data_IF_441921428686
#
_entry.id   IF_441921428686
#
_cell.length_a   1.000
_cell.length_b   1.000
_cell.length_c   1.000
_cell.angle_alpha   90.00
_cell.angle_beta   90.00
_cell.angle_gamma   90.00
#
_symmetry.space_group_name_H-M   'P 1'
#
loop_
_entity.id
_entity.type
_entity.pdbx_description
1 polymer ?
#
# COMPACT_ATOMS: atom_id res chain seq x y z
N UNK A 1 32.60 -5.75 56.62
CA UNK A 1 33.64 -6.70 56.58
C UNK A 1 34.12 -7.63 55.61
N UNK A 2 35.30 -6.89 55.39
CA UNK A 2 36.40 -7.44 54.22
C UNK A 2 35.74 -8.56 52.94
N UNK A 3 36.81 -8.20 51.75
CA UNK A 3 38.09 -7.87 51.53
C UNK A 3 38.22 -7.59 50.05
N UNK A 4 39.40 -7.26 49.51
CA UNK A 4 39.76 -6.58 48.48
C UNK A 4 40.27 -7.66 48.15
N UNK A 5 40.76 -7.86 46.77
CA UNK A 5 41.81 -8.49 46.42
C UNK A 5 42.29 -8.15 44.50
N UNK A 6 43.15 -6.93 44.39
CA UNK A 6 43.91 -6.27 43.43
C UNK A 6 44.83 -7.47 43.10
N UNK A 7 44.66 -7.92 41.51
CA UNK A 7 46.05 -8.36 41.27
C UNK A 7 46.45 -7.66 39.79
N UNK A 8 47.77 -7.51 40.19
CA UNK A 8 48.58 -6.60 39.17
C UNK A 8 49.21 -7.55 38.21
N UNK A 9 49.02 -7.23 36.77
CA UNK A 9 49.90 -7.81 35.72
C UNK A 9 50.99 -6.95 35.06
N UNK A 10 52.12 -7.65 35.06
CA UNK A 10 53.75 -6.84 34.79
C UNK A 10 53.73 -6.96 33.50
N UNK A 11 53.71 -5.76 32.53
CA UNK A 11 54.22 -5.82 31.01
C UNK A 11 55.58 -6.08 31.12
N UNK A 12 55.82 -7.30 30.27
CA UNK A 12 57.43 -7.72 29.64
C UNK A 12 57.06 -6.96 28.25
N UNK A 13 58.27 -6.07 28.05
CA UNK A 13 58.49 -5.93 26.68
C UNK A 13 59.61 -6.68 26.09
N UNK A 14 59.66 -6.92 24.98
CA UNK A 14 60.46 -7.68 24.34
C UNK A 14 60.55 -6.67 23.07
N UNK A 15 61.61 -6.22 22.48
CA UNK A 15 62.59 -5.24 21.12
C UNK A 15 62.62 -6.52 20.70
N UNK A 16 62.24 -6.48 19.41
CA UNK A 16 62.71 -7.42 18.31
C UNK A 16 62.97 -6.51 17.23
N UNK A 17 64.61 -6.17 16.89
CA UNK A 17 64.96 -4.78 15.81
C UNK A 17 65.49 -6.14 14.76
N UNK A 18 64.26 -5.94 13.79
CA UNK A 18 64.29 -6.64 12.50
C UNK A 18 64.90 -5.62 11.06
N UNK A 19 66.24 -6.01 10.50
CA UNK A 19 66.81 -4.91 9.82
C UNK A 19 65.95 -5.21 8.33
N UNK A 20 65.38 -4.18 7.76
CA UNK A 20 64.54 -3.87 6.59
C UNK A 20 65.53 -3.81 5.49
N UNK A 21 65.44 -5.26 4.69
CA UNK A 21 65.81 -4.90 3.24
C UNK A 21 64.62 -4.13 2.10
N UNK A 22 65.15 -4.00 1.32
CA UNK A 22 64.37 -3.23 0.36
C UNK A 22 63.72 -4.35 -0.85
N UNK A 23 62.60 -4.18 -0.77
CA UNK A 23 61.63 -4.99 -2.53
C UNK A 23 61.82 -4.16 -2.98
N UNK A 24 61.55 -5.07 -4.53
CA UNK A 24 61.59 -3.91 -5.59
C UNK A 24 60.11 -4.02 -5.87
N UNK A 25 60.22 -2.13 -5.99
CA UNK A 25 58.61 -1.82 -6.56
C UNK A 25 58.24 -2.32 -8.33
N UNK A 26 57.25 -3.79 -7.98
CA UNK A 26 56.70 -3.96 -9.39
C UNK A 26 55.59 -3.05 -9.48
N UNK A 27 55.72 -2.62 -11.16
CA UNK A 27 54.75 -1.18 -11.27
C UNK A 27 53.99 -1.89 -11.89
N UNK A 28 52.43 -2.18 -11.20
CA UNK A 28 51.51 -3.15 -11.25
C UNK A 28 50.77 -1.79 -11.91
N UNK A 29 50.24 -2.17 -13.87
CA UNK A 29 49.38 -1.16 -14.99
C UNK A 29 48.51 -1.73 -14.33
N UNK A 30 47.74 -0.38 -13.83
CA UNK A 30 46.60 -0.74 -13.37
C UNK A 30 45.54 -0.45 -14.50
N UNK A 31 44.99 -1.66 -14.88
CA UNK A 31 44.11 -2.23 -15.67
C UNK A 31 42.83 -1.55 -15.45
N UNK A 32 42.09 -0.58 -16.44
CA UNK A 32 40.49 -0.08 -15.90
C UNK A 32 39.76 -0.93 -15.53
N UNK A 33 39.48 -0.89 -14.38
CA UNK A 33 38.00 -1.63 -14.10
C UNK A 33 36.97 -1.02 -14.95
N UNK A 34 36.72 -1.85 -15.26
CA UNK A 34 35.12 -0.72 -16.37
C UNK A 34 33.95 -1.75 -14.80
N UNK A 35 33.66 -1.05 -14.00
CA UNK A 35 32.45 -1.39 -13.23
C UNK A 35 31.25 -1.11 -14.69
N UNK A 36 31.39 -2.43 -14.42
CA UNK A 36 29.76 -2.81 -15.37
C UNK A 36 29.13 -1.90 -14.60
N UNK A 37 28.00 -0.73 -14.80
CA UNK A 37 26.89 -0.25 -14.24
C UNK A 37 25.68 -1.44 -14.17
N UNK A 38 25.41 -2.00 -13.36
CA UNK A 38 24.45 -3.29 -13.10
C UNK A 38 23.58 -2.41 -12.47
N UNK A 39 22.91 -2.04 -14.29
CA UNK A 39 21.67 -1.26 -14.47
C UNK A 39 20.31 -2.24 -14.32
N UNK A 40 20.51 -3.36 -13.23
CA UNK A 40 19.51 -4.09 -12.98
C UNK A 40 18.13 -3.60 -11.76
N UNK A 41 18.26 -2.44 -11.86
CA UNK A 41 17.10 -2.15 -10.82
C UNK A 41 16.18 -1.68 -11.52
N UNK A 42 14.90 -1.73 -11.07
CA UNK A 42 13.11 -2.02 -12.25
C UNK A 42 13.59 0.00 -12.04
N UNK A 43 13.12 -0.29 -13.79
CA UNK A 43 13.04 1.44 -14.04
C UNK A 43 11.91 1.81 -13.31
N UNK A 44 12.19 3.25 -12.79
CA UNK A 44 10.94 4.30 -12.23
C UNK A 44 10.34 4.50 -13.34
N UNK A 45 9.13 4.44 -13.37
CA UNK A 45 7.94 4.64 -14.08
C UNK A 45 7.30 6.29 -13.95
N UNK A 46 6.75 6.74 -15.14
CA UNK A 46 6.50 8.63 -14.91
C UNK A 46 4.89 8.65 -14.92
N UNK A 47 4.85 9.54 -14.34
CA UNK A 47 3.26 9.78 -13.48
C UNK A 47 2.77 10.90 -14.79
N UNK A 48 1.93 10.86 -15.36
CA UNK A 48 1.33 11.07 -16.74
C UNK A 48 0.11 11.75 -16.27
N UNK A 49 -0.45 13.18 -16.15
CA UNK A 49 -1.30 13.96 -15.48
C UNK A 49 -2.62 13.62 -17.27
N UNK A 50 -3.95 12.91 -17.21
CA UNK A 50 -4.18 13.55 -15.62
C UNK A 50 -4.48 12.18 -14.89
N UNK A 51 -4.26 11.20 -14.72
CA UNK A 51 -3.97 10.16 -14.25
C UNK A 51 -5.06 9.44 -14.91
N UNK A 52 -5.66 7.84 -13.83
CA UNK A 52 -6.31 7.42 -14.29
C UNK A 52 -8.01 7.63 -13.23
N UNK A 53 -9.12 7.13 -14.82
CA UNK A 53 -10.35 7.61 -14.21
C UNK A 53 -11.44 6.18 -14.09
N UNK A 54 -12.12 6.44 -13.31
CA UNK A 54 -12.81 5.09 -12.69
C UNK A 54 -14.14 6.19 -12.40
N UNK A 55 -15.36 5.28 -13.95
CA UNK A 55 -16.39 5.88 -13.89
C UNK A 55 -17.35 5.05 -13.11
N UNK A 56 -17.98 5.21 -11.52
CA UNK A 56 -19.01 4.37 -10.98
C UNK A 56 -19.98 4.49 -11.23
N UNK A 57 -21.42 3.72 -11.62
CA UNK A 57 -22.91 4.20 -12.01
C UNK A 57 -23.57 4.11 -10.61
N UNK A 58 -24.61 4.01 -10.91
CA UNK A 58 -25.82 4.69 -9.84
C UNK A 58 -26.68 3.96 -9.30
N UNK A 59 -26.60 3.10 -8.48
CA UNK A 59 -27.35 1.80 -7.96
C UNK A 59 -28.66 2.35 -7.20
N UNK A 60 -29.91 2.45 -7.40
CA UNK A 60 -30.86 2.72 -6.51
C UNK A 60 -31.45 1.96 -5.19
N UNK A 61 -31.65 2.21 -4.34
CA UNK A 61 -32.01 1.31 -3.20
C UNK A 61 -30.47 0.99 -2.04
N UNK A 62 -30.72 0.14 -1.45
CA UNK A 62 -29.63 -0.18 -0.25
C UNK A 62 -29.32 -1.48 -0.34
N UNK A 63 -28.42 -1.74 -1.17
CA UNK A 63 -27.85 -3.40 -1.69
C UNK A 63 -27.35 -4.02 -0.31
N UNK A 64 -27.46 -5.09 -0.22
CA UNK A 64 -26.70 -5.70 0.66
C UNK A 64 -24.90 -5.96 0.76
N UNK A 65 -24.15 -5.92 1.67
CA UNK A 65 -23.07 -5.56 1.65
C UNK A 65 -22.83 -7.28 1.96
N UNK A 66 -21.99 -7.73 0.18
CA UNK A 66 -21.55 -9.22 0.35
C UNK A 66 -19.93 -9.34 -0.44
N UNK A 67 -19.51 -10.57 -0.08
CA UNK A 67 -18.10 -10.70 -0.94
C UNK A 67 -18.16 -11.72 -2.43
N UNK A 68 -19.04 -12.20 -2.71
CA UNK A 68 -19.66 -13.03 -3.85
C UNK A 68 -19.75 -11.70 -5.12
N UNK A 69 -18.87 -12.47 -6.01
CA UNK A 69 -18.74 -11.49 -7.11
C UNK A 69 -20.13 -11.82 -8.17
N UNK A 70 -20.23 -13.13 -8.35
CA UNK A 70 -21.62 -12.98 -8.67
C UNK A 70 -23.13 -12.72 -7.45
N UNK A 71 -23.05 -11.94 -6.79
CA UNK A 71 -24.14 -11.89 -6.06
C UNK A 71 -24.72 -10.68 -6.95
N UNK A 72 -26.04 -10.23 -7.11
CA UNK A 72 -27.08 -9.50 -7.67
C UNK A 72 -26.58 -7.91 -7.14
N UNK A 73 -25.80 -7.89 -5.85
CA UNK A 73 -25.12 -6.92 -5.57
C UNK A 73 -24.16 -5.53 -6.64
N UNK A 74 -23.84 -6.71 -7.16
CA UNK A 74 -22.08 -6.34 -8.30
C UNK A 74 -22.80 -6.42 -9.36
N UNK A 75 -24.08 -6.55 -9.88
CA UNK A 75 -24.39 -6.55 -11.21
C UNK A 75 -24.29 -5.81 -12.09
N UNK A 76 -24.76 -4.57 -11.63
CA UNK A 76 -24.51 -3.14 -12.07
C UNK A 76 -23.11 -2.10 -12.16
N UNK A 77 -22.30 -2.83 -10.61
CA UNK A 77 -21.17 -2.36 -10.81
C UNK A 77 -20.09 -2.13 -12.16
N UNK A 78 -19.45 -0.84 -12.19
CA UNK A 78 -18.36 -0.69 -13.02
C UNK A 78 -17.07 -1.73 -12.57
N UNK A 79 -15.67 -2.06 -13.27
CA UNK A 79 -15.06 -2.58 -12.96
C UNK A 79 -13.97 -1.83 -13.69
N UNK A 80 -12.24 -1.88 -12.79
CA UNK A 80 -11.23 -1.36 -13.28
C UNK A 80 -10.04 -2.34 -12.42
N UNK A 81 -8.58 -2.35 -13.04
CA UNK A 81 -7.80 -3.24 -12.40
C UNK A 81 -6.68 -2.51 -11.36
N UNK A 82 -6.42 -3.43 -10.86
CA UNK A 82 -5.10 -2.90 -9.97
C UNK A 82 -4.01 -4.20 -10.60
N UNK A 83 -2.59 -3.54 -10.85
CA UNK A 83 -1.69 -4.22 -11.51
C UNK A 83 -0.39 -3.87 -11.66
N UNK A 84 -0.12 -2.44 -12.10
CA UNK A 84 0.86 -2.07 -12.00
C UNK A 84 1.90 -1.88 -10.54
N UNK A 85 3.03 -1.72 -10.70
CA UNK A 85 3.36 -1.41 -8.96
C UNK A 85 3.15 0.16 -8.99
N UNK A 86 3.18 0.61 -8.20
CA UNK A 86 3.27 1.95 -7.61
C UNK A 86 4.08 3.05 -8.00
N UNK A 87 5.43 2.55 -8.22
CA UNK A 87 6.44 3.40 -8.01
C UNK A 87 7.70 2.90 -10.05
N UNK A 88 7.53 1.30 -10.03
CA UNK A 88 8.41 1.20 -11.38
C UNK A 88 7.15 0.82 -12.50
N UNK A 89 8.26 0.97 -13.58
CA UNK A 89 7.32 -0.09 -14.99
C UNK A 89 7.40 -1.47 -14.61
N UNK A 90 6.82 -2.04 -13.73
CA UNK A 90 6.60 -3.10 -13.27
C UNK A 90 5.29 -3.61 -13.53
N UNK A 91 4.51 -5.01 -13.90
CA UNK A 91 3.49 -5.88 -14.15
C UNK A 91 3.27 -6.52 -13.20
N UNK A 92 2.32 -6.89 -12.53
CA UNK A 92 1.77 -8.07 -11.63
C UNK A 92 1.01 -8.91 -12.22
N UNK A 93 0.74 -9.70 -13.34
CA UNK A 93 -0.43 -10.57 -13.73
C UNK A 93 -1.06 -10.85 -13.51
N UNK A 94 0.13 -12.19 -12.59
CA UNK A 94 -0.65 -13.04 -11.27
C UNK A 94 -1.33 -12.71 -9.95
N UNK A 95 -1.08 -11.84 -9.82
CA UNK A 95 -1.82 -10.19 -8.72
C UNK A 95 -3.12 -9.62 -9.03
N UNK A 96 -2.80 -9.27 -10.48
CA UNK A 96 -4.36 -9.01 -11.05
C UNK A 96 -5.60 -8.72 -10.04
N UNK A 97 -5.69 -7.34 -9.84
CA UNK A 97 -6.82 -7.68 -8.57
C UNK A 97 -7.92 -6.61 -9.46
N UNK A 98 -8.85 -6.46 -9.67
CA UNK A 98 -10.48 -6.78 -10.22
C UNK A 98 -11.02 -5.54 -9.42
N UNK A 99 -11.25 -4.45 -9.48
CA UNK A 99 -12.13 -3.75 -8.33
C UNK A 99 -13.42 -3.08 -9.29
N UNK A 100 -14.36 -3.86 -8.41
CA UNK A 100 -16.26 -3.64 -8.71
C UNK A 100 -16.34 -2.15 -8.18
N UNK A 101 -17.21 -1.28 -8.65
CA UNK A 101 -17.87 0.09 -7.87
C UNK A 101 -19.17 0.44 -8.31
N UNK A 102 -19.54 0.73 -7.62
CA UNK A 102 -21.18 1.66 -7.78
C UNK A 102 -21.24 2.14 -6.76
N UNK A 103 -22.48 2.82 -6.33
CA UNK A 103 -22.74 4.19 -5.46
C UNK A 103 -24.25 4.54 -5.74
N UNK A 104 -24.77 4.95 -4.39
CA UNK A 104 -26.23 5.12 -3.80
C UNK A 104 -26.55 6.01 -3.40
N UNK A 105 -27.79 6.76 -2.93
CA UNK A 105 -27.69 8.03 -2.19
C UNK A 105 -27.07 7.91 -0.86
N UNK A 106 -26.59 7.34 -0.60
CA UNK A 106 -25.86 7.59 0.94
C UNK A 106 -24.32 6.33 0.68
N UNK A 107 -24.00 5.75 0.03
CA UNK A 107 -22.77 5.20 -0.04
C UNK A 107 -22.46 4.76 -1.15
N UNK A 108 -20.69 4.58 -0.98
CA UNK A 108 -19.98 3.96 -2.09
C UNK A 108 -19.94 2.90 -1.63
N UNK A 109 -19.78 1.65 -2.80
CA UNK A 109 -19.61 0.26 -3.03
C UNK A 109 -18.03 -0.12 -3.50
N UNK A 110 -17.63 -0.82 -2.79
CA UNK A 110 -16.37 -1.47 -3.75
C UNK A 110 -16.51 -2.69 -3.14
N UNK A 111 -15.54 -3.68 -4.21
CA UNK A 111 -15.39 -5.07 -3.97
C UNK A 111 -14.06 -5.38 -4.91
N UNK A 112 -13.40 -5.87 -4.33
CA UNK A 112 -11.90 -6.80 -4.41
C UNK A 112 -11.85 -7.90 -4.21
N UNK A 113 -11.67 -8.47 -5.58
CA UNK A 113 -11.33 -9.69 -6.11
C UNK A 113 -9.71 -10.26 -6.78
N UNK A 114 -8.77 -10.60 -5.32
CA UNK A 114 -7.63 -10.68 -5.27
C UNK A 114 -7.30 -11.87 -5.27
N UNK A 115 -6.76 -12.33 -6.58
CA UNK A 115 -6.20 -13.73 -6.69
C UNK A 115 -4.46 -13.68 -6.23
N UNK A 116 -4.13 -14.42 -5.17
CA UNK A 116 -2.94 -14.95 -4.87
C UNK A 116 -2.10 -16.02 -4.66
N UNK A 117 -1.01 -16.20 -4.44
CA UNK A 117 0.27 -16.98 -4.55
C UNK A 117 -0.27 -17.59 -3.29
N UNK A 118 0.58 -16.48 -1.92
CA UNK A 118 0.37 -16.47 -0.76
C UNK A 118 -0.02 -16.19 0.18
N UNK A 119 0.07 -16.03 1.13
CA UNK A 119 -1.01 -14.78 1.67
C UNK A 119 -0.30 -14.45 3.45
N UNK A 120 0.05 -13.43 3.40
CA UNK A 120 0.84 -13.16 4.45
C UNK A 120 -1.06 -12.41 5.70
N UNK A 121 -0.87 -12.65 6.41
CA UNK A 121 -1.94 -12.07 7.67
C UNK A 121 -1.67 -12.42 8.77
N UNK A 122 -2.29 -11.27 9.63
CA UNK A 122 -2.57 -10.97 10.80
C UNK A 122 -3.22 -11.91 11.41
N UNK A 123 -2.49 -12.82 12.31
CA UNK A 123 -3.35 -13.91 13.73
C UNK A 123 -3.38 -14.07 14.95
N UNK A 124 -3.85 -13.74 15.65
CA UNK A 124 -5.34 -14.35 15.19
C UNK A 124 -6.29 -12.87 14.39
N UNK A 125 -7.08 -13.24 14.00
CA UNK A 125 -8.10 -12.25 13.30
C UNK A 125 -8.85 -11.52 14.35
N UNK A 126 -8.51 -10.01 14.22
CA UNK A 126 -9.93 -9.20 15.02
C UNK A 126 -10.61 -8.46 14.74
N UNK A 127 -11.74 -8.61 14.07
CA UNK A 127 -12.35 -7.50 13.37
C UNK A 127 -13.57 -6.84 13.96
N UNK A 128 -13.18 -6.67 15.25
CA UNK A 128 -14.45 -6.07 16.67
C UNK A 128 -13.67 -4.54 16.84
N UNK A 129 -12.39 -4.45 16.27
CA UNK A 129 -11.71 -2.83 16.91
C UNK A 129 -11.09 -2.97 15.32
N UNK A 130 -10.58 -1.39 15.16
CA UNK A 130 -9.28 -1.20 14.09
C UNK A 130 -7.94 -1.66 14.37
N UNK A 131 -7.33 -2.53 13.29
CA UNK A 131 -5.89 -2.54 13.52
C UNK A 131 -4.84 -1.82 12.98
N UNK A 132 -4.27 -1.22 13.69
CA UNK A 132 -3.20 -0.35 12.85
C UNK A 132 -1.73 -1.46 12.68
N UNK A 133 -1.50 -0.35 11.48
CA UNK A 133 0.14 -1.21 10.94
C UNK A 133 -0.79 -2.81 10.00
N UNK A 134 -1.78 -2.37 9.65
CA UNK A 134 -2.28 -3.31 8.54
C UNK A 134 -1.95 -3.83 7.30
N UNK A 135 -1.29 -2.95 6.99
CA UNK A 135 -0.31 -2.38 5.23
C UNK A 135 0.97 -3.54 5.60
N UNK A 136 1.22 -3.69 6.82
CA UNK A 136 2.38 -4.70 6.89
C UNK A 136 2.53 -6.15 6.90
N UNK A 137 1.17 -6.60 6.26
CA UNK A 137 0.61 -7.97 5.72
C UNK A 137 -0.29 -7.50 4.29
N UNK A 138 -0.52 -8.63 3.74
CA UNK A 138 -1.67 -8.68 2.56
C UNK A 138 -2.63 -7.43 3.12
N UNK A 139 -3.24 -6.70 2.58
CA UNK A 139 -4.10 -5.70 2.34
C UNK A 139 -4.49 -5.29 0.86
N UNK A 140 -5.41 -4.85 0.65
CA UNK A 140 -5.93 -3.68 0.04
C UNK A 140 -6.40 -2.30 0.61
N UNK A 141 -6.30 -1.41 -0.02
CA UNK A 141 -6.43 -0.02 0.43
C UNK A 141 -7.27 0.88 -0.47
N UNK A 142 -7.54 1.84 0.06
CA UNK A 142 -8.53 2.76 -1.14
C UNK A 142 -8.36 4.32 -0.34
N UNK A 143 -8.06 5.59 -1.11
CA UNK A 143 -7.30 6.47 -0.46
C UNK A 143 -8.81 7.43 -1.32
N UNK A 144 -9.85 8.64 -0.50
CA UNK A 144 -10.36 9.14 -1.04
C UNK A 144 -10.74 10.63 -0.49
N UNK A 145 -10.50 11.87 -1.38
CA UNK A 145 -10.36 13.01 -1.08
C UNK A 145 -11.35 13.75 -1.89
N UNK A 146 -12.43 14.50 -1.37
CA UNK A 146 -13.44 15.27 -1.82
C UNK A 146 -12.75 16.94 -2.59
N UNK A 147 -11.91 16.85 -1.77
CA UNK A 147 -11.11 18.46 -2.07
C UNK A 147 -10.22 18.11 -2.56
N UNK A 148 -10.44 19.17 -4.11
CA UNK A 148 -9.87 19.14 -4.94
C UNK A 148 -8.46 20.87 -4.93
N UNK A 149 -8.26 21.36 -3.82
CA UNK A 149 -7.69 23.08 -3.80
C UNK A 149 -7.26 22.24 -2.26
N UNK A 150 -7.38 21.76 -1.22
CA UNK A 150 -6.72 21.01 -0.54
C UNK A 150 -6.48 19.32 -0.62
N UNK A 151 -5.84 19.13 -1.82
CA UNK A 151 -5.20 17.48 -1.66
C UNK A 151 -4.48 16.62 -0.62
N UNK A 152 -3.78 17.65 0.28
CA UNK A 152 -3.49 16.74 1.75
C UNK A 152 -4.27 16.53 2.53
N UNK A 153 -5.47 16.20 2.54
CA UNK A 153 -6.90 16.07 3.28
C UNK A 153 -7.63 15.05 2.54
N UNK A 154 -7.38 13.79 3.15
CA UNK A 154 -8.41 12.71 2.91
C UNK A 154 -9.04 11.67 3.22
N UNK A 155 -9.54 10.63 3.44
CA UNK A 155 -10.00 9.45 4.05
C UNK A 155 -8.66 7.82 3.25
N UNK A 156 -8.45 7.34 4.50
CA UNK A 156 -7.69 6.17 4.02
C UNK A 156 -8.38 4.87 4.73
N UNK A 157 -8.61 3.90 3.94
CA UNK A 157 -9.34 2.31 3.92
C UNK A 157 -8.80 1.31 3.93
N UNK A 158 -8.58 0.39 4.54
CA UNK A 158 -7.90 -0.81 4.94
C UNK A 158 -8.72 -1.89 5.34
N UNK A 159 -8.59 -3.25 4.53
CA UNK A 159 -9.42 -4.60 4.37
C UNK A 159 -8.09 -5.42 4.44
N UNK A 160 -7.76 -6.20 5.61
CA UNK A 160 -6.90 -7.29 4.82
C UNK A 160 -7.69 -8.73 4.56
N UNK A 161 -6.95 -9.90 4.02
CA UNK A 161 -8.09 -11.02 3.90
C UNK A 161 -8.83 -11.64 4.63
N UNK A 162 -8.47 -11.57 5.86
CA UNK A 162 -9.53 -11.99 7.25
C UNK A 162 -10.33 -11.56 7.75
N UNK A 163 -10.80 -9.95 7.10
CA UNK A 163 -11.43 -8.63 7.41
C UNK A 163 -10.92 -7.82 8.38
N UNK A 164 -9.90 -8.25 9.13
CA UNK A 164 -9.10 -6.80 10.17
C UNK A 164 -8.89 -5.99 9.15
N UNK A 165 -9.00 -4.91 9.60
CA UNK A 165 -9.57 -3.40 9.10
C UNK A 165 -8.72 -2.08 9.99
N UNK A 166 -8.93 -1.08 9.28
CA UNK A 166 -8.89 -0.20 9.88
C UNK A 166 -9.26 1.30 8.60
N UNK A 167 -9.37 2.88 9.23
CA UNK A 167 -9.86 3.64 8.50
C UNK A 167 -9.30 4.72 9.48
N UNK A 168 -8.79 5.50 8.83
CA UNK A 168 -7.95 6.87 8.79
C UNK A 168 -8.48 8.33 8.48
N UNK A 169 -8.38 8.96 9.15
CA UNK A 169 -8.52 10.61 8.65
C UNK A 169 -7.01 11.49 8.76
N UNK A 170 -6.63 11.19 7.19
CA UNK A 170 -5.14 12.17 7.02
C UNK A 170 -5.11 13.24 6.86
N UNK A 171 -4.34 13.93 7.15
CA UNK A 171 -4.13 15.68 6.97
C UNK A 171 -2.32 15.71 6.93
N UNK A 172 -2.07 15.75 5.87
CA UNK A 172 -0.69 15.65 5.38
C UNK A 172 0.02 17.04 5.40
N UNK A 173 -0.42 18.37 5.63
CA UNK A 173 -0.61 19.54 6.66
C UNK A 173 0.07 19.50 7.75
N UNK A 174 -0.43 18.63 8.63
CA UNK A 174 0.24 18.35 9.90
C UNK A 174 0.61 17.30 10.29
N UNK A 175 0.72 16.36 9.52
CA UNK A 175 1.96 15.12 9.52
C UNK A 175 0.75 14.47 10.23
N UNK A 176 -0.56 14.47 10.16
CA UNK A 176 -2.10 14.06 10.97
C UNK A 176 -2.72 12.41 10.49
N UNK A 177 -2.19 11.15 10.62
CA UNK A 177 -2.94 10.09 10.28
C UNK A 177 -4.11 9.94 11.83
N UNK A 178 -5.18 9.99 11.55
CA UNK A 178 -6.13 9.81 13.07
C UNK A 178 -7.16 8.75 12.96
N UNK A 179 -5.79 7.90 13.98
CA UNK A 179 -6.66 6.75 13.57
C UNK A 179 -7.97 6.42 14.62
N UNK A 180 -8.52 7.33 15.18
CA UNK A 180 -9.67 7.59 16.08
C UNK A 180 -10.95 8.36 15.54
N UNK A 181 -11.15 9.01 14.15
CA UNK A 181 -11.84 8.54 12.95
C UNK A 181 -12.39 7.68 12.89
N UNK A 182 -13.59 7.97 13.14
CA UNK A 182 -14.22 6.14 12.21
C UNK A 182 -15.32 6.91 11.35
N UNK A 183 -15.88 6.26 10.40
CA UNK A 183 -16.39 6.65 9.06
C UNK A 183 -18.15 5.78 9.07
N UNK A 184 -17.79 4.86 10.09
CA UNK A 184 -19.14 4.30 10.44
C UNK A 184 -19.55 3.43 9.16
N UNK A 185 -18.56 2.94 8.54
CA UNK A 185 -18.50 2.04 7.37
C UNK A 185 -18.57 0.70 7.30
N UNK A 186 -19.09 -0.03 6.84
CA UNK A 186 -19.26 -1.55 6.85
C UNK A 186 -17.92 -2.31 5.44
N UNK A 187 -17.76 -3.02 6.32
CA UNK A 187 -16.44 -4.26 5.44
C UNK A 187 -16.86 -5.61 5.99
N UNK A 188 -16.14 -6.46 4.64
CA UNK A 188 -16.28 -7.88 4.97
C UNK A 188 -14.80 -8.33 3.84
N UNK A 189 -14.25 -9.55 4.65
CA UNK A 189 -13.02 -10.21 3.80
C UNK A 189 -13.84 -11.56 4.12
N UNK A 190 -13.33 -12.24 3.15
CA UNK A 190 -13.42 -13.49 2.62
C UNK A 190 -12.17 -13.99 1.57
N UNK A 191 -11.88 -15.13 2.22
CA UNK A 191 -10.37 -16.19 1.50
C UNK A 191 -11.28 -17.54 0.87
N UNK A 192 -11.20 -17.89 -0.07
CA UNK A 192 -11.50 -19.06 -1.23
C UNK A 192 -10.02 -19.36 -1.43
N UNK A 193 -9.47 -20.29 -0.56
CA UNK A 193 -8.47 -20.90 -0.56
C UNK A 193 -8.58 -22.13 -1.91
N UNK A 194 -9.67 -22.67 -2.27
CA UNK A 194 -9.71 -23.50 -3.52
C UNK A 194 -9.51 -22.95 -4.78
N UNK A 195 -9.92 -21.51 -4.44
CA UNK A 195 -9.73 -21.21 -5.93
C UNK A 195 -8.13 -19.94 -5.88
N UNK A 196 -7.63 -19.67 -4.82
CA UNK A 196 -6.64 -18.67 -4.69
C UNK A 196 -6.80 -17.32 -5.01
N UNK A 197 -8.07 -17.08 -4.19
CA UNK A 197 -8.81 -15.70 -4.62
C UNK A 197 -9.34 -15.88 -3.08
N UNK A 198 -8.89 -13.89 -3.09
CA UNK A 198 -9.33 -13.73 -1.41
C UNK A 198 -10.21 -12.29 -2.18
N UNK A 199 -11.57 -11.98 -1.44
CA UNK A 199 -12.29 -10.97 -1.53
C UNK A 199 -12.63 -9.92 -0.46
N UNK A 200 -12.23 -8.56 -0.65
CA UNK A 200 -12.63 -7.72 0.35
C UNK A 200 -13.85 -6.61 -0.31
N UNK A 201 -15.10 -6.53 0.37
CA UNK A 201 -16.13 -5.71 0.16
C UNK A 201 -16.29 -4.36 0.94
N UNK A 202 -16.40 -3.13 0.72
CA UNK A 202 -16.74 -1.79 1.20
C UNK A 202 -17.92 -1.42 1.42
N UNK A 203 -18.60 -0.73 2.27
CA UNK A 203 -20.15 0.11 2.07
C UNK A 203 -18.95 1.11 3.19
N UNK A 204 -19.13 2.23 2.16
CA UNK A 204 -19.01 3.89 2.85
C UNK A 204 -19.72 4.37 2.84
N UNK A 205 -20.10 4.90 4.28
CA UNK A 205 -21.24 6.05 3.65
C UNK A 205 -20.51 7.93 3.58
N UNK A 206 -21.13 8.49 2.19
CA UNK A 206 -20.48 9.29 1.48
C UNK A 206 -20.36 10.49 1.80
N UNK A 207 -21.43 10.34 3.24
CA UNK A 207 -21.06 11.83 4.07
C UNK A 207 -19.98 11.36 4.89
N UNK A 208 -19.26 10.43 5.27
CA UNK A 208 -17.79 10.01 6.01
C UNK A 208 -16.82 10.80 5.39
N UNK A 209 -16.44 10.87 4.14
CA UNK A 209 -15.37 11.88 3.35
C UNK A 209 -15.87 12.79 2.45
N UNK A 210 -17.19 13.35 2.48
CA UNK A 210 -17.61 14.98 1.87
C UNK A 210 -18.54 15.10 2.85
N UNK A 211 -18.95 16.41 3.30
CA UNK A 211 -20.22 17.15 3.39
C UNK A 211 -20.96 17.55 2.34
N UNK A 212 -19.98 17.52 1.46
CA UNK A 212 -21.20 18.02 -0.12
C UNK A 212 -22.31 17.15 -0.29
N UNK A 213 -23.26 17.12 -0.85
CA UNK A 213 -24.00 15.89 -1.35
C UNK A 213 -23.38 15.70 -2.61
N UNK A 214 -23.16 14.00 -3.00
CA UNK A 214 -22.72 13.72 -3.85
C UNK A 214 -24.25 13.26 -4.81
N UNK A 215 -23.61 14.26 -5.85
CA UNK A 215 -24.64 13.68 -7.24
C UNK A 215 -23.95 13.14 -8.46
N UNK A 216 -24.81 12.55 -9.70
CA UNK A 216 -24.07 12.10 -10.73
C UNK A 216 -23.22 13.71 -11.46
N UNK A 217 -21.68 13.57 -11.87
CA UNK A 217 -20.86 14.34 -12.04
C UNK A 217 -20.24 14.46 -11.16
N UNK A 218 -20.11 14.32 -10.07
CA UNK A 218 -19.55 14.96 -8.59
C UNK A 218 -18.12 13.90 -9.07
N UNK A 219 -16.70 14.41 -8.38
CA UNK A 219 -15.60 13.90 -9.03
C UNK A 219 -15.28 13.66 -7.49
N UNK A 220 -14.13 12.75 -7.07
CA UNK A 220 -13.46 12.30 -5.94
C UNK A 220 -11.90 12.58 -6.64
N UNK A 221 -11.11 12.65 -5.91
CA UNK A 221 -9.60 12.10 -5.50
C UNK A 221 -9.59 10.67 -5.75
N UNK A 222 -9.21 9.81 -6.08
CA UNK A 222 -8.63 8.54 -5.69
C UNK A 222 -7.84 7.56 -5.78
N UNK A 223 -7.22 7.14 -4.45
CA UNK A 223 -6.61 5.77 -5.10
C UNK A 223 -6.84 4.35 -4.82
N UNK A 224 -6.34 3.01 -5.31
CA UNK A 224 -6.89 1.60 -4.88
C UNK A 224 -5.66 1.48 -4.91
N UNK A 225 -5.09 0.67 -4.09
CA UNK A 225 -4.06 -0.29 -4.05
C UNK A 225 -4.13 -1.95 -3.48
N UNK A 226 -2.97 -2.48 -3.64
CA UNK A 226 -3.57 -3.77 -3.10
C UNK A 226 -1.41 -3.69 -2.36
N UNK A 227 -1.45 -4.26 -1.42
CA UNK A 227 -0.31 -4.68 -1.35
C UNK A 227 -0.05 -6.25 -0.75
N UNK A 228 0.88 -6.71 -1.04
CA UNK A 228 0.80 -8.44 -1.33
C UNK A 228 2.35 -8.75 -0.53
N UNK A 229 2.77 -9.77 0.64
CA UNK A 229 4.22 -10.17 1.40
C UNK A 229 4.24 -9.30 2.56
N UNK A 230 5.26 -9.47 3.16
CA UNK A 230 5.40 -9.22 4.45
C UNK A 230 6.20 -7.64 4.58
N UNK A 231 5.72 -6.86 5.34
CA UNK A 231 6.64 -5.75 5.99
C UNK A 231 7.72 -5.12 6.02
N UNK A 232 8.33 -5.94 6.16
CA UNK A 232 10.05 -6.29 6.25
C UNK A 232 10.88 -7.17 5.10
N UNK A 233 10.23 -7.57 4.27
CA UNK A 233 10.11 -8.30 2.88
C UNK A 233 10.73 -7.13 1.41
N UNK A 234 11.97 -7.78 0.92
CA UNK A 234 12.46 -6.73 -0.04
C UNK A 234 11.85 -7.07 -1.03
N UNK A 235 10.76 -8.50 -1.22
CA UNK A 235 10.13 -8.90 -2.38
C UNK A 235 8.14 -8.35 -2.07
N UNK A 236 8.31 -7.80 -1.63
CA UNK A 236 6.97 -7.29 -1.10
C UNK A 236 6.48 -6.56 -2.27
N UNK A 237 5.38 -6.41 -2.62
CA UNK A 237 4.50 -5.74 -3.87
C UNK A 237 3.62 -4.76 -3.46
N UNK A 238 4.59 -3.67 -3.54
CA UNK A 238 2.94 -2.23 -3.95
C UNK A 238 2.20 -1.93 -5.25
N UNK A 239 1.17 -2.32 -5.06
CA UNK A 239 0.30 -2.65 -6.27
C UNK A 239 -0.94 -0.91 -6.26
N UNK A 240 -0.84 -0.25 -7.57
CA UNK A 240 -1.28 0.69 -7.43
C UNK A 240 -2.50 0.89 -9.05
N UNK A 241 -3.72 0.86 -8.39
CA UNK A 241 -4.10 1.60 -10.05
C UNK A 241 -4.20 2.77 -10.85
N UNK A 242 -3.52 3.78 -9.77
CA UNK A 242 -2.83 5.20 -10.22
C UNK A 242 -1.37 5.07 -9.78
N UNK A 243 -0.68 4.39 -10.84
CA UNK A 243 0.78 4.50 -10.38
C UNK A 243 1.36 6.08 -9.78
N UNK A 244 2.26 6.26 -9.20
CA UNK A 244 2.21 7.28 -8.08
C UNK A 244 3.35 7.83 -8.49
N UNK A 245 4.56 6.57 -9.28
CA UNK A 245 6.17 6.80 -9.54
C UNK A 245 6.84 7.55 -8.67
N UNK A 246 6.72 7.06 -7.42
CA UNK A 246 7.53 8.04 -5.72
C UNK A 246 8.04 6.75 -5.58
N UNK A 247 9.47 6.96 -5.20
CA UNK A 247 10.75 5.65 -4.92
C UNK A 247 11.51 6.66 -3.45
N UNK A 248 11.52 7.51 -3.67
CA UNK A 248 12.20 8.46 -2.16
C UNK A 248 11.19 8.91 -1.03
N UNK A 249 9.98 8.42 -1.17
CA UNK A 249 8.77 8.58 0.19
C UNK A 249 8.11 7.16 -0.18
N UNK A 250 6.83 7.15 0.94
CA UNK A 250 5.90 6.09 0.86
C UNK A 250 4.89 6.31 -0.44
N UNK A 251 5.00 5.50 -1.84
CA UNK A 251 4.42 5.51 -2.42
C UNK A 251 2.69 5.65 -2.49
N UNK A 252 1.89 5.04 -1.50
CA UNK A 252 0.28 5.63 -1.01
C UNK A 252 0.40 6.71 -1.15
N UNK A 253 0.69 7.33 0.21
CA UNK A 253 0.49 8.42 0.26
C UNK A 253 0.97 9.93 -0.43
N UNK A 254 0.56 9.76 -2.00
CA UNK A 254 0.86 10.84 -3.31
C UNK A 254 -0.11 11.08 -3.54
N UNK A 255 -1.00 12.47 -2.71
CA UNK A 255 -2.26 12.80 -2.94
C UNK A 255 -2.39 13.50 -4.50
N UNK A 256 -0.85 13.85 -5.03
CA UNK A 256 -1.00 15.04 -6.29
C UNK A 256 -0.94 13.64 -7.38
N UNK A 257 -0.96 12.20 -7.21
CA UNK A 257 -0.68 11.71 -8.65
C UNK A 257 -1.77 10.97 -7.91
N UNK A 258 -3.29 10.57 -7.16
CA UNK A 258 -4.56 10.21 -6.96
C UNK A 258 -5.17 10.39 -8.53
N UNK A 259 -5.83 9.21 -8.82
CA UNK A 259 -6.93 9.54 -10.49
C UNK A 259 -7.89 10.08 -9.78
N UNK A 260 -9.04 10.00 -10.60
CA UNK A 260 -9.90 10.72 -10.41
C UNK A 260 -11.38 9.28 -10.40
N UNK A 261 -12.06 9.57 -9.03
CA UNK A 261 -13.37 8.73 -9.06
C UNK A 261 -14.38 9.42 -9.81
N UNK A 262 -15.04 8.96 -10.34
CA UNK A 262 -16.32 9.93 -11.73
C UNK A 262 -18.02 9.43 -10.93
N UNK A 263 -18.76 9.89 -10.06
CA UNK A 263 -19.99 9.12 -10.17
C UNK A 263 -20.80 9.39 -11.06
N UNK A 264 -21.66 8.31 -11.47
CA UNK A 264 -22.72 8.81 -12.80
C UNK A 264 -23.89 8.51 -12.26
N UNK A 265 -24.56 8.19 -13.81
CA UNK A 265 -26.15 7.86 -13.24
C UNK A 265 -26.40 6.74 -14.11
#
# INVERSE_FOLDING_TARGET
>A
MNSSRNLLLVLLACAVVLCSLPEPQLSAAATPSMVANDDSSPKRCEFLPPGASFSIPYVSGNPELNTDPASATWAKAASTWIVKDCSHEIDYPKLKTEVRGFWTDSDLYLLFICPYTELNLWLPADNSKDRLKLWDRDVVEFFLGDDWQDIKIYKEFEIAPTGDWVDLAIDLNHDAYDAKWNSGWQRQGRIDEKNHVWYAAARVPLHSVSEKRVEAGTKWRANLYRIDGLGADPVRHFMCWQPTCVVDRDPNHVPEHFGTLIFTK
#
